data_IF_256700845051
#
_entry.id   IF_256700845051
#
_cell.length_a   1.000
_cell.length_b   1.000
_cell.length_c   1.000
_cell.angle_alpha   90.00
_cell.angle_beta   90.00
_cell.angle_gamma   90.00
#
_symmetry.space_group_name_H-M   'P 1'
#
loop_
_entity.id
_entity.type
_entity.pdbx_description
1 polymer ?
#
# COMPACT_ATOMS: atom_id res chain seq x y z
N UNK A 1 1.24 -14.02 3.56
CA UNK A 1 0.12 -13.35 3.63
C UNK A 1 0.11 -12.29 4.65
N UNK A 2 -0.13 -12.22 5.90
CA UNK A 2 -0.51 -11.68 7.24
C UNK A 2 0.89 -10.41 7.05
N UNK A 3 2.16 -10.83 6.96
CA UNK A 3 3.11 -9.83 7.42
C UNK A 3 2.78 -9.14 5.95
N UNK A 4 2.20 -9.06 4.96
CA UNK A 4 2.01 -8.08 3.73
C UNK A 4 1.10 -7.02 4.16
N UNK A 5 0.16 -7.42 4.81
CA UNK A 5 -1.17 -7.46 4.94
C UNK A 5 -1.20 -5.98 6.15
N UNK A 6 -0.26 -6.64 6.98
CA UNK A 6 0.46 -5.71 8.90
C UNK A 6 1.30 -4.58 8.12
N UNK A 7 1.76 -4.73 6.54
CA UNK A 7 3.26 -4.09 6.47
C UNK A 7 2.77 -2.61 5.50
N UNK A 8 1.42 -3.27 4.48
CA UNK A 8 1.51 -1.97 3.88
C UNK A 8 1.32 -0.81 3.99
N UNK A 9 0.17 -0.49 5.10
CA UNK A 9 0.27 0.85 5.37
C UNK A 9 1.05 2.07 5.93
N UNK A 10 2.50 1.19 6.57
CA UNK A 10 3.79 1.62 7.14
C UNK A 10 4.33 1.55 5.62
N UNK A 11 4.59 1.03 4.72
CA UNK A 11 5.20 1.19 3.03
C UNK A 11 4.91 2.05 2.35
N UNK A 12 3.18 2.38 2.20
CA UNK A 12 2.31 3.57 1.68
C UNK A 12 3.08 5.00 2.39
N UNK A 13 2.79 4.97 4.03
CA UNK A 13 3.60 5.92 4.79
C UNK A 13 5.02 6.35 4.21
N UNK A 14 6.08 5.49 4.45
CA UNK A 14 7.35 5.51 4.01
C UNK A 14 7.23 6.58 2.25
N UNK A 15 6.36 6.01 1.50
CA UNK A 15 6.46 6.71 0.15
C UNK A 15 5.39 7.92 0.38
N UNK A 16 4.76 7.72 1.18
CA UNK A 16 3.94 9.18 1.09
C UNK A 16 5.01 10.41 1.56
N UNK A 17 6.01 9.88 2.66
CA UNK A 17 6.52 11.02 3.24
C UNK A 17 7.97 11.52 2.13
N UNK A 18 8.14 10.90 0.91
CA UNK A 18 9.22 11.24 -0.31
C UNK A 18 8.86 12.23 -0.64
N UNK A 19 9.62 13.27 -1.26
CA UNK A 19 9.75 14.38 -2.21
C UNK A 19 10.72 14.25 -3.13
N UNK A 20 9.90 14.48 -4.32
CA UNK A 20 11.39 14.96 -5.79
C UNK A 20 10.98 16.17 -6.05
N UNK A 21 11.92 16.83 -5.99
CA UNK A 21 12.19 18.62 -6.50
C UNK A 21 11.03 19.08 -5.57
N UNK A 22 10.35 18.79 -4.13
CA UNK A 22 9.40 19.32 -3.67
C UNK A 22 8.12 18.95 -3.77
N UNK A 23 7.57 17.77 -4.82
CA UNK A 23 6.60 17.26 -5.38
C UNK A 23 6.45 15.92 -4.49
N UNK A 24 4.80 15.59 -3.98
CA UNK A 24 4.67 14.26 -3.91
C UNK A 24 4.66 13.20 -4.76
N UNK A 25 5.42 11.99 -4.55
CA UNK A 25 5.08 11.24 -5.55
C UNK A 25 3.65 10.54 -5.99
N UNK A 26 3.25 10.42 -7.08
CA UNK A 26 2.44 9.56 -7.18
C UNK A 26 2.67 8.34 -6.87
N UNK A 27 1.63 7.43 -6.64
CA UNK A 27 1.89 6.03 -5.47
C UNK A 27 0.72 4.88 -6.36
N UNK A 28 1.16 4.25 -6.97
CA UNK A 28 0.22 3.64 -7.68
C UNK A 28 0.57 1.24 -7.90
N UNK A 29 -0.13 0.76 -7.00
CA UNK A 29 0.08 -0.62 -6.83
C UNK A 29 -0.75 -1.44 -7.80
N UNK A 30 -0.21 -2.95 -8.09
CA UNK A 30 -1.20 -3.80 -8.48
C UNK A 30 -0.86 -4.95 -7.97
N UNK A 31 -1.71 -5.91 -7.24
CA UNK A 31 -1.72 -7.40 -7.08
C UNK A 31 -1.69 -8.16 -7.90
N UNK A 32 -0.93 -9.58 -8.08
CA UNK A 32 -1.38 -10.33 -8.05
C UNK A 32 -0.85 -11.55 -7.27
N UNK A 33 -2.09 -12.54 -7.23
CA UNK A 33 -2.00 -13.76 -6.52
C UNK A 33 -1.35 -15.07 -7.28
N UNK A 34 -0.66 -16.01 -6.56
CA UNK A 34 -0.21 -17.31 -7.52
C UNK A 34 0.35 -18.14 -6.45
N UNK A 35 0.35 -19.94 -7.40
CA UNK A 35 0.39 -20.66 -6.11
C UNK A 35 -0.49 -21.44 -6.15
N UNK A 36 -1.73 -20.45 -6.45
CA UNK A 36 -3.42 -20.94 -5.34
C UNK A 36 -4.04 -22.04 -6.41
N UNK A 37 -4.28 -23.07 -5.98
CA UNK A 37 -4.85 -24.50 -6.75
C UNK A 37 -6.59 -24.33 -7.23
N UNK A 38 -6.91 -22.92 -6.84
CA UNK A 38 -8.40 -22.55 -7.50
C UNK A 38 -8.03 -21.76 -8.81
N UNK A 39 -6.81 -21.71 -9.34
CA UNK A 39 -6.34 -21.03 -10.35
C UNK A 39 -5.70 -22.16 -11.81
N UNK A 40 -6.21 -21.74 -12.55
CA UNK A 40 -6.39 -22.89 -13.77
C UNK A 40 -4.59 -23.07 -13.91
N UNK A 41 -3.94 -24.00 -14.02
CA UNK A 41 -2.86 -24.46 -14.84
C UNK A 41 -2.39 -24.02 -16.16
N UNK A 42 -3.68 -23.57 -16.94
CA UNK A 42 -3.28 -23.08 -18.51
C UNK A 42 -3.13 -21.36 -18.14
N UNK A 43 -3.44 -21.23 -16.60
CA UNK A 43 -2.98 -19.25 -16.21
C UNK A 43 -1.50 -19.75 -15.68
N UNK A 44 -1.14 -20.50 -15.65
CA UNK A 44 0.31 -20.91 -14.64
C UNK A 44 0.17 -20.50 -12.87
N UNK A 45 -1.23 -21.21 -12.99
CA UNK A 45 -1.50 -20.53 -11.48
C UNK A 45 -1.38 -18.74 -10.82
N UNK A 46 -1.33 -18.19 -12.13
CA UNK A 46 -1.49 -16.69 -11.87
C UNK A 46 -2.74 -16.22 -12.13
N UNK A 47 -3.07 -15.16 -11.22
CA UNK A 47 -4.15 -14.44 -11.30
C UNK A 47 -3.49 -12.82 -11.03
N UNK A 48 -3.96 -12.05 -12.00
CA UNK A 48 -4.06 -10.29 -11.23
C UNK A 48 -5.08 -10.46 -11.05
N UNK A 49 -5.33 -9.86 -9.18
CA UNK A 49 -6.31 -8.92 -8.62
C UNK A 49 -6.66 -7.41 -8.89
N UNK A 50 -5.48 -6.62 -9.07
CA UNK A 50 -5.91 -5.23 -9.66
C UNK A 50 -4.84 -5.13 -10.56
N UNK A 51 -5.03 -4.08 -11.41
CA UNK A 51 -3.72 -3.23 -12.78
C UNK A 51 -3.53 -2.36 -11.29
N UNK A 52 -2.71 -1.58 -11.85
CA UNK A 52 -1.97 -0.60 -11.47
C UNK A 52 -2.90 0.59 -10.86
N UNK A 53 -3.00 0.92 -9.48
CA UNK A 53 -3.93 2.01 -9.21
C UNK A 53 -3.77 2.95 -8.20
N UNK A 54 -4.15 4.37 -7.79
CA UNK A 54 -3.62 4.68 -6.40
C UNK A 54 -4.81 4.33 -5.49
N UNK A 55 -5.85 3.75 -5.69
CA UNK A 55 -6.99 3.50 -4.71
C UNK A 55 -6.39 2.32 -3.74
N UNK A 56 -6.11 3.20 -2.45
CA UNK A 56 -5.43 2.40 -1.44
C UNK A 56 -6.96 1.32 -0.71
N UNK A 57 -7.85 2.09 -0.58
CA UNK A 57 -8.79 0.84 -0.22
C UNK A 57 -9.01 -0.13 -0.90
N UNK A 58 -9.44 0.15 -2.58
CA UNK A 58 -8.80 -1.02 -3.48
C UNK A 58 -7.98 -1.82 -3.31
N UNK A 59 -6.42 -1.39 -3.17
CA UNK A 59 -5.53 -2.38 -2.83
C UNK A 59 -5.77 -3.21 -1.67
N UNK A 60 -6.15 -2.71 -0.47
CA UNK A 60 -5.77 -2.93 1.19
C UNK A 60 -7.60 -4.42 0.84
N UNK A 61 -8.75 -3.70 0.16
CA UNK A 61 -9.70 -4.91 -0.18
C UNK A 61 -9.35 -6.07 -0.57
N UNK A 62 -8.62 -6.15 -1.89
CA UNK A 62 -8.17 -6.79 -2.36
C UNK A 62 -7.01 -8.08 -1.64
N UNK A 63 -5.71 -7.08 -1.08
CA UNK A 63 -4.67 -7.94 -0.39
C UNK A 63 -5.69 -8.83 0.76
N UNK A 64 -6.13 -7.97 1.62
CA UNK A 64 -7.36 -8.81 2.81
C UNK A 64 -8.17 -10.02 2.40
N UNK A 65 -8.80 -9.82 1.48
CA UNK A 65 -9.05 -11.03 0.59
C UNK A 65 -8.15 -11.75 0.00
N UNK A 66 -7.04 -11.67 -0.11
CA UNK A 66 -6.56 -13.34 -0.19
C UNK A 66 -6.00 -13.96 0.82
N UNK A 67 -6.38 -15.48 -0.02
CA UNK A 67 -5.88 -16.79 0.67
C UNK A 67 -5.07 -17.35 0.30
N UNK A 68 -4.19 -18.37 1.15
CA UNK A 68 -3.05 -19.39 0.47
C UNK A 68 -3.89 -20.59 0.56
N UNK A 69 -3.51 -21.40 -0.73
CA UNK A 69 -4.06 -22.73 -0.96
C UNK A 69 -3.43 -23.20 -2.54
N UNK A 70 -2.64 -24.03 -2.54
CA UNK A 70 -1.58 -24.95 -3.27
C UNK A 70 -0.45 -24.40 -2.65
N UNK A 71 0.06 -25.68 -3.92
CA UNK A 71 1.73 -25.47 -3.68
C UNK A 71 2.59 -25.02 -4.91
N UNK A 72 2.11 -25.02 -5.83
CA UNK A 72 2.59 -25.14 -7.16
C UNK A 72 3.01 -23.48 -7.54
N UNK A 73 3.77 -22.56 -7.33
CA UNK A 73 4.27 -21.12 -7.40
C UNK A 73 5.38 -21.01 -8.35
N UNK A 74 5.08 -20.75 -9.63
CA UNK A 74 5.63 -20.54 -10.25
C UNK A 74 5.94 -19.14 -10.47
N UNK A 75 7.19 -18.61 -10.00
CA UNK A 75 7.46 -16.94 -9.75
C UNK A 75 8.19 -16.72 -11.13
N UNK A 76 8.75 -17.04 -11.87
CA UNK A 76 8.84 -16.76 -13.19
C UNK A 76 7.59 -16.64 -14.12
N UNK A 77 6.61 -17.16 -13.93
CA UNK A 77 5.08 -16.82 -14.66
C UNK A 77 4.82 -15.64 -14.18
N UNK A 78 4.77 -15.53 -12.84
CA UNK A 78 3.59 -14.27 -11.99
C UNK A 78 4.31 -13.05 -12.45
N UNK A 79 6.16 -12.56 -12.57
CA UNK A 79 7.06 -11.90 -12.72
C UNK A 79 6.85 -11.63 -14.29
N UNK A 80 6.39 -12.42 -14.78
CA UNK A 80 6.43 -12.62 -16.95
C UNK A 80 5.00 -11.85 -16.85
N UNK A 81 3.54 -12.15 -16.18
CA UNK A 81 2.90 -11.34 -16.38
C UNK A 81 2.27 -9.79 -15.87
N UNK A 82 3.23 -9.86 -14.41
CA UNK A 82 3.50 -8.44 -14.27
C UNK A 82 4.01 -7.32 -14.93
N UNK A 83 5.46 -8.24 -15.49
CA UNK A 83 5.94 -7.20 -16.46
C UNK A 83 4.97 -6.34 -17.89
N UNK A 84 4.61 -7.59 -18.35
CA UNK A 84 3.69 -7.28 -19.57
C UNK A 84 2.33 -7.13 -19.78
N UNK A 85 1.83 -7.13 -18.92
CA UNK A 85 0.24 -6.88 -18.81
C UNK A 85 0.29 -5.70 -18.00
N UNK A 86 1.44 -4.85 -16.90
CA UNK A 86 0.79 -3.99 -16.31
C UNK A 86 1.42 -2.97 -17.28
N UNK A 87 0.70 -1.34 -17.25
CA UNK A 87 1.08 -0.56 -17.34
C UNK A 87 1.86 0.60 -17.15
N UNK A 88 3.01 -0.08 -16.90
CA UNK A 88 4.39 0.71 -16.46
C UNK A 88 4.88 1.77 -16.97
N UNK A 89 4.77 2.52 -16.45
CA UNK A 89 5.45 4.21 -16.79
C UNK A 89 7.05 3.87 -17.57
N UNK A 90 7.25 4.77 -18.52
CA UNK A 90 8.64 4.70 -19.19
C UNK A 90 9.64 5.65 -18.63
N UNK A 91 9.17 6.69 -18.17
CA UNK A 91 10.01 7.81 -17.41
C UNK A 91 11.16 7.63 -16.45
N UNK A 92 11.98 7.88 -16.71
CA UNK A 92 13.43 7.40 -16.15
C UNK A 92 13.11 8.14 -14.19
N UNK A 93 12.69 8.50 -13.98
CA UNK A 93 12.46 9.28 -12.60
C UNK A 93 11.69 8.47 -11.81
N UNK A 94 10.65 7.20 -12.22
CA UNK A 94 9.71 6.57 -11.61
C UNK A 94 10.29 5.19 -11.30
N UNK A 95 10.24 5.05 -10.02
CA UNK A 95 10.76 3.73 -9.03
C UNK A 95 9.57 2.73 -9.67
N UNK A 96 10.24 1.85 -10.13
CA UNK A 96 9.47 0.41 -10.77
C UNK A 96 10.09 -0.78 -9.91
N UNK A 97 8.77 -1.32 -9.25
CA UNK A 97 9.76 -2.34 -8.28
C UNK A 97 8.66 -3.39 -8.43
N UNK A 98 8.94 -4.62 -8.37
CA UNK A 98 8.43 -5.91 -7.85
C UNK A 98 9.23 -6.17 -6.57
N UNK A 99 8.00 -6.88 -5.24
CA UNK A 99 7.61 -7.45 -4.37
C UNK A 99 7.29 -8.85 -4.54
N UNK A 100 8.23 -9.97 -4.83
CA UNK A 100 7.41 -10.97 -4.61
C UNK A 100 7.17 -12.26 -3.57
N UNK A 101 6.40 -12.54 -2.57
CA UNK A 101 6.76 -13.47 -1.67
C UNK A 101 6.26 -14.66 -2.17
N UNK A 102 6.95 -15.89 -1.65
CA UNK A 102 6.62 -17.75 -1.80
C UNK A 102 7.22 -18.13 -0.66
N UNK A 103 6.96 -19.30 -0.56
CA UNK A 103 7.97 -20.62 -0.10
C UNK A 103 8.47 -21.52 -1.07
N UNK A 104 7.99 -22.08 -1.92
CA UNK A 104 8.51 -23.21 -3.37
C UNK A 104 9.59 -22.47 -3.75
N UNK A 105 10.33 -23.56 -4.45
CA UNK A 105 11.53 -23.06 -5.32
C UNK A 105 10.92 -22.08 -6.40
N UNK A 106 12.30 -21.34 -5.95
CA UNK A 106 11.65 -19.82 -7.37
C UNK A 106 12.20 -20.46 -8.59
N UNK A 107 12.91 -21.40 -9.16
CA UNK A 107 12.75 -21.66 -10.32
C UNK A 107 12.12 -23.11 -10.97
N UNK A 108 10.93 -22.72 -9.98
CA UNK A 108 9.51 -23.91 -10.03
C UNK A 108 8.48 -23.50 -11.68
N UNK A 109 8.25 -24.28 -12.26
CA UNK A 109 7.34 -23.93 -13.37
C UNK A 109 7.88 -23.65 -14.83
N UNK A 110 7.29 -23.56 -15.92
CA UNK A 110 7.90 -23.09 -17.07
C UNK A 110 8.24 -22.47 -17.97
N UNK A 111 8.71 -21.00 -16.92
CA UNK A 111 9.10 -19.47 -17.47
C UNK A 111 10.53 -20.04 -16.76
N UNK A 112 11.48 -19.47 -17.30
CA UNK A 112 12.60 -19.55 -17.25
C UNK A 112 12.95 -17.93 -16.17
N UNK A 113 12.99 -18.01 -15.00
CA UNK A 113 13.14 -16.78 -13.81
C UNK A 113 14.37 -15.90 -14.37
N UNK A 114 15.72 -16.61 -14.31
CA UNK A 114 16.91 -16.16 -15.03
C UNK A 114 16.55 -15.03 -16.41
N UNK A 115 15.94 -16.11 -17.01
CA UNK A 115 15.29 -14.89 -18.63
C UNK A 115 14.79 -13.82 -18.35
N UNK A 116 13.67 -14.11 -17.18
CA UNK A 116 12.73 -13.28 -17.33
C UNK A 116 12.99 -11.54 -16.44
N UNK A 117 13.54 -11.75 -15.22
CA UNK A 117 14.87 -11.38 -14.09
C UNK A 117 15.77 -10.27 -15.24
N UNK A 118 16.10 -10.80 -16.20
CA UNK A 118 16.72 -9.60 -17.68
C UNK A 118 15.97 -9.18 -18.29
N UNK A 119 14.55 -9.49 -18.34
CA UNK A 119 13.84 -8.66 -18.86
C UNK A 119 13.15 -7.65 -18.01
N UNK A 120 13.18 -7.97 -16.93
CA UNK A 120 12.98 -6.59 -15.95
C UNK A 120 14.07 -6.16 -15.49
N UNK A 121 15.31 -6.68 -15.82
CA UNK A 121 16.07 -5.10 -15.60
C UNK A 121 16.18 -4.25 -16.82
N UNK A 122 16.01 -4.78 -18.14
CA UNK A 122 16.07 -3.55 -19.36
C UNK A 122 14.86 -3.01 -19.30
N UNK A 123 13.72 -3.13 -18.60
CA UNK A 123 12.64 -2.09 -18.69
C UNK A 123 13.18 -1.26 -17.43
N UNK A 124 14.05 -1.14 -16.70
CA UNK A 124 13.91 -0.53 -15.60
C UNK A 124 13.08 -0.59 -14.23
N UNK A 125 12.93 -2.24 -14.21
CA UNK A 125 12.38 -3.26 -13.03
C UNK A 125 13.06 -3.57 -12.23
N UNK A 126 12.98 -3.30 -10.50
CA UNK A 126 13.77 -3.60 -10.02
C UNK A 126 12.83 -4.88 -8.99
N UNK A 127 13.39 -6.15 -9.03
CA UNK A 127 12.64 -7.31 -8.35
C UNK A 127 13.39 -7.60 -7.19
N UNK A 128 12.77 -7.18 -5.77
CA UNK A 128 12.49 -8.38 -4.67
C UNK A 128 11.59 -9.08 -4.42
N UNK A 129 12.89 -10.31 -3.54
CA UNK A 129 11.94 -11.21 -3.51
C UNK A 129 11.99 -11.70 -1.72
N UNK A 130 10.83 -11.98 -1.36
CA UNK A 130 10.82 -12.47 0.45
C UNK A 130 10.18 -13.68 0.17
N UNK A 131 11.20 -14.65 0.88
CA UNK A 131 11.48 -16.22 1.26
C UNK A 131 10.33 -15.92 2.53
N UNK A 132 9.24 -16.73 2.55
CA UNK A 132 8.43 -17.08 3.39
C UNK A 132 9.03 -18.50 3.99
N UNK A 133 9.70 -18.40 4.68
CA UNK A 133 10.79 -19.53 5.67
C UNK A 133 11.96 -19.15 6.07
N UNK A 134 12.77 -20.12 6.23
CA UNK A 134 14.07 -19.81 6.72
C UNK A 134 15.50 -19.33 5.54
N UNK A 135 16.06 -18.34 6.27
CA UNK A 135 16.69 -17.72 5.35
C UNK A 135 18.07 -18.19 4.18
N UNK A 136 18.09 -19.49 4.84
CA UNK A 136 19.43 -20.36 4.33
C UNK A 136 18.72 -21.14 3.24
N UNK A 137 17.31 -21.77 3.76
CA UNK A 137 16.92 -22.30 2.58
C UNK A 137 15.95 -21.67 1.34
N UNK A 138 15.71 -20.13 1.89
CA UNK A 138 15.47 -19.26 0.50
C UNK A 138 16.89 -19.09 0.05
N UNK A 139 17.73 -19.38 -0.21
CA UNK A 139 18.82 -19.07 -0.83
C UNK A 139 19.29 -20.34 -1.89
N UNK A 140 19.20 -21.53 -1.11
CA UNK A 140 19.62 -22.63 -1.83
C UNK A 140 18.24 -23.00 -2.83
N UNK A 141 16.91 -22.41 -2.68
CA UNK A 141 15.86 -22.35 -3.77
C UNK A 141 15.81 -21.52 -4.62
N UNK A 142 17.09 -20.47 -4.87
CA UNK A 142 17.41 -19.59 -5.78
C UNK A 142 16.72 -18.13 -5.82
N UNK A 143 15.88 -18.24 -4.31
CA UNK A 143 15.24 -16.75 -3.99
C UNK A 143 16.12 -15.35 -3.96
N UNK A 144 17.57 -15.38 -3.39
CA UNK A 144 18.79 -14.68 -3.48
C UNK A 144 19.12 -14.76 -4.79
N UNK A 145 19.34 -15.70 -5.41
CA UNK A 145 19.67 -15.80 -6.67
C UNK A 145 18.57 -14.65 -7.49
N UNK A 146 17.50 -14.71 -7.19
CA UNK A 146 16.48 -14.24 -8.05
C UNK A 146 16.66 -12.57 -7.84
N UNK A 147 16.74 -12.37 -6.51
CA UNK A 147 16.80 -10.91 -6.49
C UNK A 147 18.08 -10.34 -6.99
N UNK A 148 19.38 -11.33 -6.67
CA UNK A 148 20.64 -10.29 -7.27
C UNK A 148 20.50 -10.02 -8.72
N UNK A 149 19.97 -11.08 -9.77
CA UNK A 149 19.65 -10.58 -10.88
C UNK A 149 18.88 -9.57 -11.43
N UNK A 150 17.63 -9.42 -10.58
CA UNK A 150 16.57 -8.53 -10.33
C UNK A 150 17.30 -7.74 -10.34
N UNK A 151 18.76 -7.18 -9.71
CA UNK A 151 19.00 -6.26 -9.27
C UNK A 151 17.98 -5.08 -7.95
N UNK A 152 17.52 -6.33 -7.06
CA UNK A 152 16.47 -6.42 -5.53
C UNK A 152 17.64 -6.56 -4.84
N UNK A 153 16.56 -6.87 -3.84
CA UNK A 153 16.85 -7.43 -2.09
C UNK A 153 16.02 -8.56 -2.08
N UNK A 154 17.05 -9.73 -1.13
CA UNK A 154 16.43 -10.62 -0.62
C UNK A 154 16.00 -10.61 0.52
N UNK A 155 14.79 -11.02 0.99
CA UNK A 155 14.32 -10.92 2.44
C UNK A 155 13.97 -12.00 2.38
N UNK A 156 13.70 -12.30 4.05
CA UNK A 156 12.85 -13.82 4.62
C UNK A 156 12.09 -12.95 5.52
N UNK A 157 10.97 -13.64 5.47
CA UNK A 157 10.01 -13.90 6.74
C UNK A 157 9.72 -15.11 7.31
N UNK A 158 10.34 -15.53 8.85
CA UNK A 158 10.08 -16.47 9.54
C UNK A 158 8.77 -16.76 9.80
N UNK A 159 8.35 -17.63 9.61
CA UNK A 159 6.89 -17.84 9.97
C UNK A 159 6.38 -18.15 11.13
N UNK A 160 7.92 -18.82 11.58
CA UNK A 160 7.44 -19.49 13.27
C UNK A 160 7.56 -17.94 14.35
N UNK A 161 7.75 -16.91 13.57
CA UNK A 161 8.33 -15.36 14.43
C UNK A 161 7.07 -14.75 14.18
N UNK A 162 6.27 -14.67 15.66
CA UNK A 162 5.40 -12.93 16.05
C UNK A 162 5.57 -12.09 14.82
N UNK A 163 4.76 -11.39 14.36
CA UNK A 163 5.01 -9.91 14.01
C UNK A 163 4.97 -8.82 15.50
N UNK A 164 6.25 -8.30 15.61
CA UNK A 164 6.09 -7.26 16.11
C UNK A 164 5.69 -6.13 16.23
N UNK A 165 4.33 -5.72 16.36
CA UNK A 165 3.83 -4.47 16.74
C UNK A 165 4.18 -3.95 18.29
N UNK A 166 4.85 -2.61 17.89
CA UNK A 166 5.19 -1.57 19.05
C UNK A 166 4.34 -0.76 19.07
N UNK A 167 3.22 -0.67 20.06
CA UNK A 167 2.04 0.07 20.54
C UNK A 167 2.43 1.27 20.67
N UNK A 168 1.71 2.27 20.47
CA UNK A 168 2.16 3.42 21.40
C UNK A 168 1.41 4.35 22.01
N UNK A 169 1.74 5.37 22.71
CA UNK A 169 0.87 6.20 23.78
C UNK A 169 -0.36 7.18 22.39
N UNK A 170 0.45 7.50 21.17
CA UNK A 170 -0.62 8.19 20.83
C UNK A 170 -1.65 7.40 19.35
N UNK A 171 -1.07 5.99 20.00
CA UNK A 171 -2.42 5.32 19.18
C UNK A 171 -3.68 5.58 19.14
N UNK A 172 -4.20 5.76 20.31
CA UNK A 172 -5.95 5.97 20.34
C UNK A 172 -6.08 7.25 20.04
N UNK A 173 -5.15 8.50 19.75
CA UNK A 173 -5.92 9.47 19.69
C UNK A 173 -5.57 9.64 18.19
N UNK A 174 -4.67 8.81 17.64
CA UNK A 174 -4.57 8.88 16.05
C UNK A 174 -6.00 8.35 16.01
N UNK A 175 -6.44 7.36 16.52
CA UNK A 175 -7.50 6.72 15.84
C UNK A 175 -8.62 7.43 16.36
N UNK A 176 -9.14 8.20 17.17
CA UNK A 176 -10.05 9.31 17.54
C UNK A 176 -10.41 9.97 16.59
N UNK A 177 -9.33 10.57 15.90
CA UNK A 177 -8.78 11.40 15.04
C UNK A 177 -9.22 10.81 13.41
N UNK A 178 -8.86 9.46 13.26
CA UNK A 178 -9.37 8.73 12.02
C UNK A 178 -10.97 8.77 12.19
N UNK A 179 -11.46 8.35 13.19
CA UNK A 179 -13.30 8.38 13.52
C UNK A 179 -13.65 9.52 13.34
N UNK A 180 -13.08 10.85 13.74
CA UNK A 180 -13.43 12.33 13.00
C UNK A 180 -13.54 12.85 11.32
N UNK A 181 -12.34 11.96 11.20
CA UNK A 181 -11.46 12.39 9.76
C UNK A 181 -13.09 11.64 8.39
N UNK A 182 -13.27 10.09 9.23
CA UNK A 182 -14.37 9.15 8.38
C UNK A 182 -15.59 9.92 8.11
N UNK A 183 -15.96 11.02 9.48
CA UNK A 183 -17.33 11.85 9.13
C UNK A 183 -17.04 13.07 8.31
N UNK A 184 -16.02 13.00 7.30
CA UNK A 184 -15.88 14.36 6.52
C UNK A 184 -15.81 14.15 4.94
N UNK A 185 -15.93 12.53 4.94
CA UNK A 185 -16.45 11.75 3.49
C UNK A 185 -17.57 11.57 3.04
N UNK A 186 -17.87 12.14 2.08
CA UNK A 186 -19.35 12.27 1.61
C UNK A 186 -19.41 11.61 0.06
N UNK A 187 -20.18 10.45 0.17
CA UNK A 187 -20.17 9.56 -1.11
C UNK A 187 -21.38 10.23 -2.33
N UNK A 188 -20.51 10.38 -3.40
CA UNK A 188 -21.44 11.21 -4.26
C UNK A 188 -21.55 10.30 -5.65
N UNK A 189 -22.18 9.77 -6.41
CA UNK A 189 -22.70 9.37 -7.85
C UNK A 189 -23.00 7.96 -7.65
N UNK A 190 -22.40 7.09 -8.56
CA UNK A 190 -22.62 5.81 -8.91
C UNK A 190 -22.23 5.18 -7.66
N UNK A 191 -20.94 5.39 -6.91
CA UNK A 191 -19.75 4.47 -5.99
C UNK A 191 -19.56 5.17 -4.96
N UNK A 192 -20.45 6.44 -4.54
CA UNK A 192 -20.63 6.90 -3.35
C UNK A 192 -21.12 6.21 -2.00
N UNK A 193 -22.15 5.22 -2.42
CA UNK A 193 -22.27 4.84 -1.31
C UNK A 193 -21.25 3.25 -1.20
N UNK A 194 -20.87 2.62 -2.13
CA UNK A 194 -19.58 1.37 -1.99
C UNK A 194 -18.35 1.69 -1.34
N UNK A 195 -18.24 3.09 -2.15
CA UNK A 195 -16.88 3.55 -1.38
C UNK A 195 -16.81 3.53 -0.17
N UNK A 196 -17.96 4.28 0.55
CA UNK A 196 -17.88 4.65 1.57
C UNK A 196 -17.81 3.42 2.71
N UNK A 197 -18.61 2.79 1.97
CA UNK A 197 -18.90 1.06 2.55
C UNK A 197 -17.45 0.69 2.52
N UNK A 198 -16.69 0.67 1.15
CA UNK A 198 -15.34 -0.18 1.19
C UNK A 198 -14.50 0.41 2.40
N UNK A 199 -14.27 1.99 2.65
CA UNK A 199 -13.25 2.39 3.59
C UNK A 199 -13.30 2.08 4.85
N UNK A 200 -14.36 2.17 5.48
CA UNK A 200 -15.07 2.13 6.57
C UNK A 200 -15.08 0.03 6.98
N UNK A 201 -14.76 -0.65 6.04
CA UNK A 201 -14.37 -2.34 5.63
C UNK A 201 -12.94 -2.06 6.10
N UNK A 202 -12.14 -1.32 5.33
CA UNK A 202 -11.04 -1.71 5.18
C UNK A 202 -10.09 -1.07 6.79
N UNK A 203 -11.00 -0.26 7.37
CA UNK A 203 -10.77 0.61 8.29
C UNK A 203 -10.84 -1.08 10.11
N UNK A 204 -11.83 -1.53 9.44
CA UNK A 204 -12.26 -2.84 10.24
C UNK A 204 -11.16 -3.93 10.14
N UNK A 205 -10.59 -4.27 8.64
CA UNK A 205 -9.64 -5.17 8.22
C UNK A 205 -8.43 -5.11 8.92
N UNK A 206 -7.92 -3.43 8.89
CA UNK A 206 -6.89 -3.43 9.33
C UNK A 206 -6.99 -3.43 11.05
N UNK A 207 -7.82 -3.34 12.06
CA UNK A 207 -8.26 -3.22 13.62
C UNK A 207 -8.27 -4.69 13.57
N UNK A 208 -8.82 -5.83 12.83
CA UNK A 208 -8.85 -7.22 12.71
C UNK A 208 -7.77 -7.70 12.84
N UNK A 209 -6.65 -7.25 11.69
CA UNK A 209 -5.26 -7.48 11.58
C UNK A 209 -4.44 -7.73 13.36
N UNK A 210 -4.47 -6.08 13.76
CA UNK A 210 -3.56 -5.38 14.99
C UNK A 210 -3.88 -4.07 15.32
N UNK A 211 -3.99 -3.21 16.52
CA UNK A 211 -4.21 -2.22 16.45
C UNK A 211 -3.44 -1.12 15.79
N UNK A 212 -2.08 -1.54 15.93
CA UNK A 212 -0.92 -0.76 15.20
C UNK A 212 -1.29 -0.48 13.57
N UNK A 213 -2.17 -1.62 13.25
CA UNK A 213 -2.18 -2.03 11.64
C UNK A 213 -3.07 -0.74 11.43
N UNK A 214 -4.39 -0.36 12.01
CA UNK A 214 -5.12 0.50 12.23
C UNK A 214 -4.65 2.15 11.66
N UNK A 215 -3.71 2.11 13.19
CA UNK A 215 -2.92 3.52 13.17
C UNK A 215 -2.45 3.57 11.91
N UNK A 216 -1.83 2.39 11.72
CA UNK A 216 -0.97 2.81 10.05
C UNK A 216 -1.61 3.41 9.35
N UNK A 217 -3.01 2.67 8.99
CA UNK A 217 -3.98 3.22 8.33
C UNK A 217 -4.65 4.75 8.13
N UNK A 218 -4.97 5.01 9.47
CA UNK A 218 -5.31 6.10 10.05
C UNK A 218 -4.24 7.35 9.76
N UNK A 219 -3.26 6.86 9.73
CA UNK A 219 -1.76 7.64 9.15
C UNK A 219 -1.95 7.72 7.80
N UNK A 220 -2.05 6.43 7.01
CA UNK A 220 -2.10 6.79 5.43
C UNK A 220 -2.92 7.71 4.85
N UNK A 221 -4.27 7.47 6.07
CA UNK A 221 -5.18 8.23 5.11
C UNK A 221 -5.28 10.06 5.15
N UNK A 222 -4.25 9.91 6.31
CA UNK A 222 -4.02 11.83 6.21
C UNK A 222 -2.94 11.96 5.63
N UNK A 223 -2.17 11.34 4.66
CA UNK A 223 -1.69 11.71 3.71
C UNK A 223 -2.22 12.32 2.52
N UNK A 224 -1.77 13.08 1.70
CA UNK A 224 -2.17 13.45 0.06
C UNK A 224 -2.81 12.76 -1.00
N UNK A 225 -1.47 11.62 -0.60
CA UNK A 225 -1.66 10.36 -1.42
C UNK A 225 -2.83 9.32 -1.54
N UNK A 226 -3.72 9.78 -0.31
CA UNK A 226 -4.83 8.85 -0.28
C UNK A 226 -6.05 9.42 -0.70
N UNK A 227 -6.65 9.37 -1.46
CA UNK A 227 -7.46 10.22 -2.57
C UNK A 227 -9.11 9.65 -3.34
N UNK A 228 -9.65 9.95 -2.34
CA UNK A 228 -10.87 9.20 -3.00
C UNK A 228 -11.83 10.21 -4.15
N UNK A 229 -11.90 10.80 -4.83
CA UNK A 229 -12.30 11.79 -5.68
C UNK A 229 -13.22 11.23 -7.28
N UNK A 230 -12.94 9.79 -7.05
CA UNK A 230 -13.84 9.02 -7.76
C UNK A 230 -15.63 8.88 -6.67
N UNK A 231 -15.60 8.97 -5.57
CA UNK A 231 -16.84 8.96 -4.94
C UNK A 231 -16.74 9.36 -3.98
N UNK A 232 -15.63 10.09 -3.30
CA UNK A 232 -15.67 11.01 -2.43
C UNK A 232 -16.26 12.81 -2.78
N UNK A 233 -17.30 13.43 -2.66
CA UNK A 233 -17.44 15.08 -3.11
C UNK A 233 -16.59 16.02 -2.74
N UNK A 234 -15.85 16.04 -1.59
CA UNK A 234 -14.99 16.93 -0.78
C UNK A 234 -13.33 16.66 -1.91
N UNK A 235 -13.12 15.66 -1.95
CA UNK A 235 -11.76 15.01 -3.31
C UNK A 235 -12.08 15.29 -3.90
N UNK A 236 -13.40 14.96 -4.81
CA UNK A 236 -13.46 15.30 -6.63
C UNK A 236 -13.87 16.84 -6.49
N UNK A 237 -13.91 17.94 -5.79
CA UNK A 237 -14.48 19.07 -5.70
C UNK A 237 -12.32 19.74 -4.96
N UNK A 238 -11.67 19.27 -4.80
CA UNK A 238 -10.50 19.43 -4.66
C UNK A 238 -9.31 19.40 -5.12
N UNK A 239 -9.77 17.99 -5.49
CA UNK A 239 -8.47 17.54 -6.32
C UNK A 239 -8.73 17.23 -7.90
N UNK A 240 -9.87 17.01 -8.49
CA UNK A 240 -10.42 17.04 -9.80
C UNK A 240 -11.31 18.38 -10.29
N UNK A 241 -11.39 19.23 -9.26
CA UNK A 241 -11.90 20.52 -9.35
C UNK A 241 -13.09 20.46 -10.37
N UNK A 242 -13.98 19.57 -9.62
CA UNK A 242 -15.48 19.13 -10.42
C UNK A 242 -16.10 20.41 -9.46
N UNK A 243 -17.08 21.25 -10.30
CA UNK A 243 -17.53 21.79 -9.68
C UNK A 243 -19.20 21.42 -9.43
N UNK A 244 -19.38 21.87 -8.20
CA UNK A 244 -20.34 21.26 -7.17
C UNK A 244 -21.72 21.97 -7.79
N UNK A 245 -21.45 22.82 -8.59
CA UNK A 245 -22.67 24.24 -9.35
C UNK A 245 -23.40 23.00 -10.31
N UNK A 246 -22.55 22.72 -11.17
CA UNK A 246 -23.32 21.75 -12.39
C UNK A 246 -23.34 20.14 -11.98
N UNK A 247 -23.47 19.86 -10.94
CA UNK A 247 -23.90 17.90 -10.48
C UNK A 247 -25.46 18.13 -10.28
N UNK A 248 -26.24 17.59 -10.51
CA UNK A 248 -27.55 16.86 -10.40
C UNK A 248 -27.59 16.24 -8.58
N UNK A 249 -28.78 17.14 -8.58
CA UNK A 249 -29.13 16.40 -7.01
C UNK A 249 -29.18 15.36 -6.59
N UNK A 250 -29.42 14.34 -7.54
CA UNK A 250 -29.34 12.89 -7.68
C UNK A 250 -28.25 12.16 -7.45
N UNK A 251 -27.30 12.96 -7.72
CA UNK A 251 -25.83 12.10 -7.65
C UNK A 251 -24.92 13.03 -6.01
N UNK A 252 -26.23 13.69 -5.67
CA UNK A 252 -25.01 14.24 -4.34
C UNK A 252 -25.50 13.65 -3.23
N UNK A 253 -24.83 13.38 -1.75
CA UNK A 253 -25.22 13.09 -0.66
C UNK A 253 -26.68 14.37 -0.33
N UNK A 254 -27.42 13.33 0.06
CA UNK A 254 -28.26 13.75 0.96
C UNK A 254 -29.00 15.15 1.60
N UNK A 255 -27.45 15.25 2.16
CA UNK A 255 -27.73 16.70 3.01
C UNK A 255 -27.11 18.01 2.06
N UNK A 256 -27.00 17.76 1.18
CA UNK A 256 -26.80 18.91 -0.31
C UNK A 256 -27.49 18.88 -0.89
N UNK A 257 -28.93 17.81 -1.35
CA UNK A 257 -29.85 17.96 -2.12
C UNK A 257 -30.94 19.53 -1.86
N UNK A 258 -31.21 19.66 -2.79
CA UNK A 258 -32.39 20.83 -2.48
C UNK A 258 -31.80 21.99 -2.19
N UNK A 259 -30.36 22.53 -2.09
CA UNK A 259 -29.83 23.75 -1.34
C UNK A 259 -28.92 24.52 -2.58
N UNK A 260 -28.99 25.85 -2.46
CA UNK A 260 -28.68 26.65 -3.13
C UNK A 260 -27.04 26.54 -3.95
N UNK A 261 -26.51 26.62 -4.77
CA UNK A 261 -25.08 27.08 -5.02
C UNK A 261 -24.36 27.21 -4.02
N UNK A 262 -24.62 28.77 -3.78
CA UNK A 262 -23.87 28.91 -2.68
C UNK A 262 -23.88 28.40 -1.18
N UNK A 263 -24.97 27.50 -0.71
CA UNK A 263 -24.93 26.84 0.31
C UNK A 263 -24.18 25.42 -0.02
N UNK A 264 -24.15 25.49 -0.76
CA UNK A 264 -23.50 23.74 -1.39
C UNK A 264 -21.90 24.07 -1.40
N UNK A 265 -21.46 25.25 -1.73
CA UNK A 265 -19.84 25.90 -1.90
C UNK A 265 -19.90 25.63 -0.52
N UNK A 266 -19.68 26.54 0.53
CA UNK A 266 -20.03 26.67 2.24
C UNK A 266 -19.70 25.64 2.63
N UNK A 267 -20.66 24.66 2.23
CA UNK A 267 -20.27 22.94 2.96
C UNK A 267 -19.47 22.29 2.69
N UNK A 268 -19.15 22.45 1.31
CA UNK A 268 -17.58 21.88 0.24
C UNK A 268 -16.65 22.70 1.49
N UNK A 269 -16.62 23.88 1.71
CA UNK A 269 -15.19 24.68 2.34
C UNK A 269 -15.10 24.47 3.69
N UNK A 270 -16.55 23.99 4.23
CA UNK A 270 -16.20 23.75 5.58
C UNK A 270 -16.08 22.44 6.23
N UNK A 271 -16.29 21.36 5.00
CA UNK A 271 -15.69 20.12 5.23
C UNK A 271 -14.46 19.84 4.84
N UNK A 272 -14.41 20.75 4.20
CA UNK A 272 -12.43 20.55 4.04
C UNK A 272 -11.63 20.90 4.51
N UNK A 273 -11.79 22.15 5.04
CA UNK A 273 -11.54 22.46 6.31
C UNK A 273 -11.39 21.90 7.56
N UNK A 274 -12.34 21.19 7.74
CA UNK A 274 -12.48 19.93 8.97
C UNK A 274 -11.51 19.02 8.67
N UNK A 275 -11.76 18.41 7.54
CA UNK A 275 -10.85 17.43 7.19
C UNK A 275 -9.16 17.59 7.18
N UNK A 276 -8.66 18.84 6.73
CA UNK A 276 -7.04 19.01 6.53
C UNK A 276 -6.64 19.29 8.19
N UNK A 277 -7.74 19.94 9.12
CA UNK A 277 -7.44 19.98 10.09
C UNK A 277 -7.52 18.62 11.29
N UNK A 278 -8.19 17.89 10.72
CA UNK A 278 -8.16 16.41 11.35
C UNK A 278 -6.75 15.58 10.73
N UNK A 279 -6.62 15.94 9.49
CA UNK A 279 -5.68 15.48 9.00
C UNK A 279 -4.31 16.12 9.31
N UNK A 280 -4.34 17.48 10.24
CA UNK A 280 -3.07 17.72 10.59
C UNK A 280 -2.58 17.27 11.80
N UNK A 281 -3.68 17.33 12.41
CA UNK A 281 -3.47 16.69 14.24
C UNK A 281 -2.92 15.65 13.90
N UNK A 282 -3.23 14.24 13.22
CA UNK A 282 -2.90 13.05 12.76
C UNK A 282 -1.73 12.73 12.23
N UNK A 283 -1.38 13.64 11.52
CA UNK A 283 0.62 13.91 11.18
C UNK A 283 0.82 14.55 12.30
N UNK A 284 0.65 15.36 13.14
CA UNK A 284 1.34 16.14 14.01
C UNK A 284 1.22 14.32 15.29
N UNK A 285 0.29 13.91 15.73
CA UNK A 285 0.76 12.69 16.43
C UNK A 285 1.46 11.27 15.28
N UNK A 286 1.41 11.20 14.40
CA UNK A 286 2.40 10.37 13.48
C UNK A 286 3.62 10.54 14.03
N UNK A 287 4.13 12.07 13.74
CA UNK A 287 5.51 12.22 14.32
C UNK A 287 5.89 11.91 15.33
N UNK A 288 5.04 12.30 16.54
CA UNK A 288 5.20 11.83 17.60
C UNK A 288 5.70 10.18 18.17
N UNK A 289 4.47 9.36 17.28
CA UNK A 289 4.19 7.98 17.52
C UNK A 289 5.59 7.47 16.53
N UNK A 290 6.65 8.12 15.92
CA UNK A 290 7.58 7.41 14.69
C UNK A 290 8.87 7.71 15.63
N UNK A 291 8.92 8.70 16.19
CA UNK A 291 10.03 9.03 17.28
C UNK A 291 9.73 7.98 18.56
N UNK A 292 9.06 7.52 19.15
CA UNK A 292 8.69 6.78 19.96
C UNK A 292 8.99 5.21 19.74
N UNK A 293 8.40 5.01 18.61
CA UNK A 293 8.95 3.96 17.78
C UNK A 293 10.12 3.63 17.38
N UNK A 294 11.00 4.50 17.41
CA UNK A 294 12.48 4.43 16.61
C UNK A 294 13.14 4.13 18.00
N UNK A 295 13.06 5.31 19.29
CA UNK A 295 13.45 4.64 20.73
C UNK A 295 13.77 3.38 21.35
N UNK A 296 11.69 2.41 20.70
CA UNK A 296 11.77 1.80 21.36
C UNK A 296 12.35 0.07 20.39
N UNK A 297 12.54 0.75 19.08
CA UNK A 297 12.82 -0.41 18.41
C UNK A 297 14.17 -0.46 19.12
N UNK A 298 15.05 0.94 18.94
CA UNK A 298 16.80 0.58 19.69
C UNK A 298 16.89 -0.13 20.86
N UNK A 299 15.87 -0.07 21.65
CA UNK A 299 15.87 -0.70 23.11
C UNK A 299 15.96 -2.50 22.53
N UNK A 300 14.93 -2.72 22.04
CA UNK A 300 14.52 -4.13 21.31
C UNK A 300 16.14 -4.30 20.78
N UNK A 301 16.45 -3.99 19.95
CA UNK A 301 17.83 -4.03 19.21
C UNK A 301 18.86 -4.45 20.07
N UNK A 302 19.09 -3.41 20.88
CA UNK A 302 20.07 -3.99 22.12
C UNK A 302 19.77 -5.12 22.57
N UNK A 303 18.59 -5.38 22.80
CA UNK A 303 18.21 -6.45 23.55
C UNK A 303 18.44 -8.15 22.86
N UNK A 304 19.32 -7.32 21.55
CA UNK A 304 19.02 -9.04 20.79
C UNK A 304 18.20 -9.46 19.77
N UNK A 305 16.68 -8.53 20.01
CA UNK A 305 15.83 -8.69 19.17
C UNK A 305 15.70 -7.50 17.33
N UNK A 306 16.72 -8.67 16.55
CA UNK A 306 16.92 -7.29 16.14
C UNK A 306 15.98 -7.76 14.72
N UNK A 307 15.17 -8.55 14.08
CA UNK A 307 14.25 -8.87 12.88
C UNK A 307 13.49 -8.02 12.79
N UNK A 308 13.16 -6.99 12.49
CA UNK A 308 12.05 -6.48 11.67
C UNK A 308 12.28 -6.33 9.87
N UNK A 309 11.62 -7.41 9.46
CA UNK A 309 11.20 -6.97 7.78
C UNK A 309 11.09 -6.18 7.09
N UNK A 310 9.94 -5.38 8.10
CA UNK A 310 9.64 -4.15 7.76
C UNK A 310 10.54 -3.24 7.44
N UNK A 311 11.38 -2.82 8.44
CA UNK A 311 12.39 -1.69 8.29
C UNK A 311 13.75 -2.27 7.23
N UNK A 312 13.42 -3.73 6.95
CA UNK A 312 14.71 -3.67 5.64
C UNK A 312 13.86 -3.58 4.61
N UNK A 313 12.80 -3.57 4.27
CA UNK A 313 11.84 -3.54 3.12
C UNK A 313 12.11 -1.89 2.73
N UNK A 314 11.91 -1.02 3.79
CA UNK A 314 11.22 0.48 3.63
C UNK A 314 13.20 1.20 3.66
N UNK A 315 13.81 0.42 4.26
CA UNK A 315 15.32 0.71 4.01
C UNK A 315 15.93 0.65 2.53
N UNK A 316 15.20 -0.77 1.46
CA UNK A 316 15.42 -1.00 0.77
C UNK A 316 15.22 -0.05 -0.67
N UNK A 317 13.55 0.71 -0.51
CA UNK A 317 12.64 1.56 -1.23
C UNK A 317 13.43 2.68 -1.18
N UNK A 318 13.80 3.65 0.00
CA UNK A 318 13.90 4.93 0.30
C UNK A 318 15.55 4.57 -0.25
N UNK A 319 16.37 3.92 -0.05
CA UNK A 319 17.93 3.93 -0.47
C UNK A 319 17.88 3.96 -2.38
N UNK A 320 16.09 3.05 -2.71
CA UNK A 320 16.84 3.14 -4.48
C UNK A 320 16.24 5.01 -4.64
N UNK A 321 15.18 4.66 -3.71
CA UNK A 321 14.57 6.42 -4.22
C UNK A 321 15.47 7.77 -4.24
N UNK A 322 16.39 7.40 -3.35
CA UNK A 322 17.23 8.57 -3.18
C UNK A 322 18.41 8.48 -4.06
N UNK A 323 18.83 7.08 -4.87
CA UNK A 323 19.38 6.99 -6.06
C UNK A 323 18.56 7.60 -7.22
N UNK A 324 17.49 7.91 -6.86
CA UNK A 324 16.95 8.67 -8.24
C UNK A 324 16.41 10.08 -7.77
N UNK A 325 16.48 10.50 -6.60
CA UNK A 325 16.71 11.82 -6.51
C UNK A 325 15.42 12.57 -5.56
N UNK A 326 14.77 11.60 -4.98
CA UNK A 326 14.00 11.44 -3.75
C UNK A 326 14.44 11.46 -2.47
N UNK A 327 13.94 12.50 -1.66
CA UNK A 327 14.26 12.79 -0.47
C UNK A 327 12.87 12.59 0.58
N UNK A 328 13.43 12.11 1.88
CA UNK A 328 12.25 12.27 2.98
C UNK A 328 12.32 13.64 3.37
N UNK A 329 11.04 14.31 3.48
CA UNK A 329 10.98 15.19 4.65
C UNK A 329 10.27 14.82 5.76
#
# INVERSE_FOLDING_TARGET
IDQAKARIWTIVNDLSSLRHNGEIPLIEIALYDYGNSGISAELNYVRKQIELTSDLDVISEKLFGLRTNGGLEYSGAVISSSISELAWTAHPQDLRMIFIAGNEPFDQGPVNYKEIMKTAVNKDITVNTIYCGNYDQGVREFWYDGAQLGKGDYFNIDSDKAIVHINSPYDDRINAYNDSLNKTYYGYGRMGISGKSNQVMQDANAESSAGAVKTERAIAKSKENYSNASWDLIDAVKKENKDIRTMKDEELPEEFRGKTSEEKEKMIEAKKLERDAFQKKINELASERQKYIDEERKKLAENGETNDFGTSVQKSILKRAEAIGYAKQ
#
